data_IF_850882088060
#
_entry.id   IF_850882088060
#
_cell.length_a   1.000
_cell.length_b   1.000
_cell.length_c   1.000
_cell.angle_alpha   90.00
_cell.angle_beta   90.00
_cell.angle_gamma   90.00
#
_symmetry.space_group_name_H-M   'P 1'
#
loop_
_entity.id
_entity.type
_entity.pdbx_description
1 polymer ?
#
# COMPACT_ATOMS: atom_id res chain seq x y z
N UNK A 1 20.28 20.05 31.27
CA UNK A 1 19.38 19.97 30.82
C UNK A 1 18.50 20.44 29.31
N UNK A 2 19.56 20.80 28.74
CA UNK A 2 19.47 20.84 27.14
C UNK A 2 19.41 19.44 26.37
N UNK A 3 20.19 18.47 26.59
CA UNK A 3 20.21 17.36 25.85
C UNK A 3 18.69 16.35 26.22
N UNK A 4 18.48 16.69 27.83
CA UNK A 4 16.80 16.11 28.15
C UNK A 4 15.69 16.52 27.07
N UNK A 5 15.83 18.11 27.42
CA UNK A 5 15.24 18.77 26.37
C UNK A 5 14.84 18.35 24.37
N UNK A 6 16.16 18.43 24.06
CA UNK A 6 15.94 17.87 23.00
C UNK A 6 16.06 16.37 22.14
N UNK A 7 16.37 15.33 23.77
CA UNK A 7 15.76 14.24 23.29
C UNK A 7 14.20 14.02 23.06
N UNK A 8 13.62 14.68 24.08
CA UNK A 8 12.29 14.64 24.96
C UNK A 8 11.50 15.10 22.96
N UNK A 9 12.10 16.11 22.79
CA UNK A 9 11.42 16.82 21.69
C UNK A 9 11.92 15.58 19.88
N UNK A 10 12.70 15.38 20.30
CA UNK A 10 13.18 14.40 18.75
C UNK A 10 12.45 13.06 19.20
N UNK A 11 11.80 12.39 20.26
CA UNK A 11 10.86 11.59 20.61
C UNK A 11 9.69 11.91 20.12
N UNK A 12 9.16 12.97 20.68
CA UNK A 12 7.99 13.75 20.75
C UNK A 12 7.91 13.63 18.72
N UNK A 13 8.24 14.04 18.05
CA UNK A 13 8.82 14.33 16.65
C UNK A 13 8.35 12.97 16.09
N UNK A 14 9.20 11.97 16.50
CA UNK A 14 8.90 10.87 15.97
C UNK A 14 8.04 10.06 16.46
N UNK A 15 7.68 9.88 17.53
CA UNK A 15 6.32 9.34 17.79
C UNK A 15 4.98 9.90 16.87
N UNK A 16 5.35 11.27 16.65
CA UNK A 16 3.89 11.95 16.00
C UNK A 16 4.06 11.12 14.46
N UNK A 17 5.59 11.57 14.38
CA UNK A 17 5.18 10.67 12.56
C UNK A 17 5.16 9.07 12.41
N UNK A 18 5.57 8.53 13.20
CA UNK A 18 5.04 7.37 13.34
C UNK A 18 3.72 6.99 13.96
N UNK A 19 2.65 7.64 14.75
CA UNK A 19 1.59 7.99 14.75
C UNK A 19 0.24 8.06 13.54
N UNK A 20 0.93 8.97 12.38
CA UNK A 20 0.37 9.73 11.26
C UNK A 20 0.64 8.60 10.50
N UNK A 21 1.87 8.24 10.71
CA UNK A 21 2.22 6.96 9.38
C UNK A 21 1.41 5.45 9.63
N UNK A 22 0.84 5.67 10.65
CA UNK A 22 -0.10 4.02 11.15
C UNK A 22 -1.54 4.58 10.85
N UNK A 23 -1.64 5.56 10.89
CA UNK A 23 -2.98 6.08 10.80
C UNK A 23 -3.22 5.99 9.03
N UNK A 24 -2.23 6.92 7.94
CA UNK A 24 -2.29 6.67 6.67
C UNK A 24 -1.94 5.53 5.94
N UNK A 25 -1.32 4.42 6.47
CA UNK A 25 -1.10 3.19 6.06
C UNK A 25 -2.71 2.07 6.29
N UNK A 26 -3.74 2.57 6.72
CA UNK A 26 -4.99 2.20 7.03
C UNK A 26 -5.81 2.56 4.93
N UNK A 27 -5.77 1.08 4.51
CA UNK A 27 -6.37 1.41 3.35
C UNK A 27 -7.62 0.57 3.39
N UNK A 28 -8.32 0.23 4.90
CA UNK A 28 -9.26 -0.57 4.42
C UNK A 28 -10.49 -0.17 3.68
N UNK A 29 -10.69 1.69 3.73
CA UNK A 29 -11.77 2.05 3.47
C UNK A 29 -12.06 2.42 2.17
N UNK A 30 -11.19 2.14 1.34
CA UNK A 30 -10.79 2.12 -0.51
C UNK A 30 -11.60 0.65 -0.70
N UNK A 31 -11.37 -0.08 0.09
CA UNK A 31 -12.58 -1.34 -0.42
C UNK A 31 -14.31 -1.48 0.28
N UNK A 32 -14.64 -0.43 0.73
CA UNK A 32 -15.87 -0.48 1.23
C UNK A 32 -16.52 -0.17 0.15
N UNK A 33 -17.67 -0.51 0.21
CA UNK A 33 -18.58 -0.13 -0.68
C UNK A 33 -19.11 1.63 -0.60
N UNK A 34 -19.36 1.76 -1.56
CA UNK A 34 -19.85 3.58 -2.13
C UNK A 34 -21.32 3.41 -1.44
N UNK A 35 -21.38 4.34 -0.11
CA UNK A 35 -22.54 5.04 0.55
C UNK A 35 -22.79 4.62 1.90
N UNK A 36 -21.81 3.14 2.26
CA UNK A 36 -21.86 2.86 4.38
C UNK A 36 -20.58 2.77 4.44
N UNK A 37 -20.14 4.01 4.93
CA UNK A 37 -19.26 3.59 6.00
C UNK A 37 -19.13 3.05 7.51
N UNK A 38 -18.47 1.95 7.53
CA UNK A 38 -18.02 1.42 8.64
C UNK A 38 -17.82 2.00 9.49
N UNK A 39 -17.94 1.91 10.77
CA UNK A 39 -18.00 2.63 12.08
C UNK A 39 -16.48 2.21 12.40
N UNK A 40 -15.37 1.46 11.80
CA UNK A 40 -14.13 1.39 11.76
C UNK A 40 -13.05 2.75 10.63
N UNK A 41 -13.99 2.88 9.90
CA UNK A 41 -13.45 4.09 9.00
C UNK A 41 -13.84 5.20 9.25
N UNK A 42 -14.87 5.00 10.26
CA UNK A 42 -15.58 6.55 10.56
C UNK A 42 -14.36 6.85 12.25
N UNK A 43 -14.20 5.91 13.25
CA UNK A 43 -13.54 6.38 13.93
C UNK A 43 -11.90 6.43 13.41
N UNK A 44 -11.59 6.01 12.34
CA UNK A 44 -10.41 5.99 11.81
C UNK A 44 -10.46 7.91 11.58
N UNK A 45 -10.98 8.22 10.47
CA UNK A 45 -11.59 9.43 9.69
C UNK A 45 -10.94 10.73 10.89
N UNK A 46 -11.51 10.18 12.07
CA UNK A 46 -12.17 11.33 12.91
C UNK A 46 -10.48 11.65 14.17
N UNK A 47 -9.96 10.08 13.91
CA UNK A 47 -8.39 9.95 14.50
C UNK A 47 -7.51 10.81 13.76
N UNK A 48 -7.72 10.77 12.36
CA UNK A 48 -6.81 11.54 11.09
C UNK A 48 -6.91 12.70 11.19
N UNK A 49 -8.15 13.21 11.06
CA UNK A 49 -8.37 14.48 11.63
C UNK A 49 -8.21 15.09 12.68
N UNK A 50 -7.86 15.07 14.07
CA UNK A 50 -7.05 15.26 14.96
C UNK A 50 -5.87 15.25 15.17
N UNK A 51 -5.25 13.93 14.38
CA UNK A 51 -3.87 14.03 14.79
C UNK A 51 -2.72 15.17 13.56
N UNK A 52 -3.83 15.43 11.91
CA UNK A 52 -3.43 15.63 11.02
C UNK A 52 -3.37 17.45 11.33
N UNK A 53 -4.30 18.27 12.39
CA UNK A 53 -4.25 19.84 12.29
C UNK A 53 -5.30 20.37 11.67
N UNK A 54 -5.23 22.14 11.93
CA UNK A 54 -6.37 22.71 11.48
C UNK A 54 -6.04 22.81 9.77
N UNK A 55 -4.26 22.75 9.49
CA UNK A 55 -4.47 23.38 7.88
C UNK A 55 -3.00 22.69 7.31
N UNK A 56 -3.08 21.15 7.01
CA UNK A 56 -2.14 20.64 6.38
C UNK A 56 -1.87 21.12 5.10
N UNK A 57 -0.91 21.29 4.93
CA UNK A 57 -0.24 22.03 3.79
C UNK A 57 -0.15 20.69 2.53
N UNK A 58 -0.45 21.01 0.94
CA UNK A 58 -0.48 19.80 0.09
C UNK A 58 0.68 18.58 0.09
N UNK A 59 1.65 19.01 0.38
CA UNK A 59 2.50 17.87 1.11
C UNK A 59 3.06 17.78 2.36
N UNK A 60 2.97 18.07 2.91
CA UNK A 60 2.97 17.83 4.55
C UNK A 60 3.02 16.86 5.07
N UNK A 61 1.99 15.79 4.57
CA UNK A 61 2.22 14.27 4.83
C UNK A 61 2.76 13.36 3.70
N UNK A 62 3.45 13.95 2.68
CA UNK A 62 4.43 12.70 1.59
C UNK A 62 5.38 12.29 2.31
N UNK A 63 6.17 12.84 3.03
CA UNK A 63 6.88 11.85 4.00
C UNK A 63 6.64 10.87 5.11
N UNK A 64 5.08 10.84 5.35
CA UNK A 64 4.80 9.80 6.33
C UNK A 64 3.49 9.13 5.34
N UNK A 65 3.82 9.10 4.43
CA UNK A 65 2.95 7.97 3.07
C UNK A 65 3.33 6.50 3.51
N UNK A 66 2.89 5.49 3.70
CA UNK A 66 3.34 4.17 3.35
C UNK A 66 4.32 4.07 1.71
N UNK A 67 5.18 3.44 1.56
CA UNK A 67 5.73 2.97 0.51
C UNK A 67 4.92 1.56 -0.17
N UNK A 68 4.66 2.03 -0.84
CA UNK A 68 4.05 0.85 -2.07
C UNK A 68 4.33 -0.32 -2.27
N UNK A 69 3.89 -1.51 -1.47
CA UNK A 69 4.50 -2.69 -1.63
C UNK A 69 4.51 -3.13 -2.85
N UNK A 70 5.53 -3.65 -3.62
CA UNK A 70 5.86 -4.66 -4.66
C UNK A 70 4.85 -6.26 -4.52
N UNK A 71 4.04 -6.14 -5.23
CA UNK A 71 2.96 -7.49 -5.21
C UNK A 71 3.86 -8.42 -5.78
N UNK A 72 3.41 -9.69 -5.05
CA UNK A 72 4.37 -10.93 -5.30
C UNK A 72 3.94 -11.11 -6.85
N UNK A 73 4.89 -12.38 -7.11
CA UNK A 73 5.24 -12.50 -8.78
C UNK A 73 3.82 -13.47 -8.85
N UNK A 74 3.41 -14.31 -7.97
CA UNK A 74 2.20 -15.74 -7.88
C UNK A 74 0.88 -14.98 -8.03
N UNK A 75 1.03 -13.44 -7.17
CA UNK A 75 -0.48 -12.87 -7.52
C UNK A 75 -0.19 -12.15 -8.81
N UNK A 76 0.58 -11.64 -9.55
CA UNK A 76 0.59 -10.92 -10.75
C UNK A 76 0.49 -11.58 -11.73
N UNK A 77 1.04 -12.87 -11.74
CA UNK A 77 0.93 -13.90 -12.83
C UNK A 77 -1.11 -14.47 -12.71
N UNK A 78 -1.01 -14.23 -11.87
CA UNK A 78 -2.58 -14.75 -11.59
C UNK A 78 -3.39 -13.76 -12.27
N UNK A 79 -3.89 -12.37 -11.55
CA UNK A 79 -4.31 -11.43 -12.04
C UNK A 79 -4.09 -11.11 -13.68
N UNK A 80 -2.90 -11.59 -14.12
CA UNK A 80 -2.84 -11.22 -15.97
C UNK A 80 -3.04 -12.28 -16.31
N UNK A 81 -3.41 -13.47 -16.35
CA UNK A 81 -4.24 -14.89 -16.53
C UNK A 81 -5.81 -14.52 -16.54
N UNK A 82 -5.95 -13.96 -15.45
CA UNK A 82 -7.60 -13.63 -15.43
C UNK A 82 -8.04 -12.58 -16.19
N UNK A 83 -7.33 -11.24 -16.22
CA UNK A 83 -7.24 -10.12 -17.09
C UNK A 83 -7.33 -10.90 -18.88
N UNK A 84 -6.69 -11.22 -19.22
CA UNK A 84 -6.57 -11.97 -20.65
C UNK A 84 -7.42 -13.09 -20.71
N UNK A 85 -7.85 -14.00 -20.13
CA UNK A 85 -8.79 -14.58 -20.26
C UNK A 85 -10.00 -14.25 -21.07
N UNK A 86 -10.45 -13.25 -20.86
CA UNK A 86 -11.82 -13.03 -22.08
C UNK A 86 -11.61 -12.59 -23.21
N UNK A 87 -10.26 -12.26 -23.31
CA UNK A 87 -9.42 -11.61 -24.51
C UNK A 87 -8.87 -12.96 -25.57
N UNK A 88 -8.65 -14.64 -24.90
CA UNK A 88 -8.05 -15.35 -25.92
C UNK A 88 -8.96 -16.10 -26.30
N UNK A 89 -9.18 -16.92 -27.02
CA UNK A 89 -9.42 -18.54 -27.28
C UNK A 89 -8.58 -19.55 -26.35
N UNK A 90 -8.97 -20.58 -26.60
CA UNK A 90 -8.68 -21.92 -25.87
C UNK A 90 -7.34 -22.10 -25.73
N UNK A 91 -6.66 -22.27 -27.08
CA UNK A 91 -5.14 -22.64 -27.39
C UNK A 91 -4.41 -21.55 -27.02
N UNK A 92 -5.00 -20.37 -27.45
CA UNK A 92 -3.72 -18.99 -27.13
C UNK A 92 -3.71 -19.05 -25.55
N UNK A 93 -4.84 -19.21 -24.94
CA UNK A 93 -4.91 -18.75 -23.18
C UNK A 93 -4.00 -20.42 -22.62
N UNK A 94 -3.97 -21.18 -22.88
CA UNK A 94 -3.55 -22.64 -22.64
C UNK A 94 -1.97 -22.10 -22.78
N UNK A 95 -1.49 -21.52 -23.94
CA UNK A 95 -0.12 -21.48 -24.59
C UNK A 95 0.58 -19.87 -23.59
N UNK A 96 -0.28 -19.45 -23.20
CA UNK A 96 -0.02 -18.57 -22.33
C UNK A 96 0.16 -18.47 -20.90
N UNK A 97 -0.77 -19.65 -20.58
CA UNK A 97 -0.47 -20.19 -18.81
C UNK A 97 0.74 -21.03 -18.80
N UNK A 98 1.48 -21.55 -20.10
CA UNK A 98 2.53 -22.14 -20.40
C UNK A 98 3.54 -21.09 -19.81
N UNK A 99 3.70 -20.10 -20.78
CA UNK A 99 4.83 -19.35 -20.87
C UNK A 99 4.89 -18.34 -19.24
N UNK A 100 3.75 -18.26 -18.92
CA UNK A 100 3.59 -17.53 -17.61
C UNK A 100 4.24 -18.68 -16.91
N UNK A 101 3.87 -19.42 -16.68
CA UNK A 101 4.56 -20.67 -15.68
C UNK A 101 5.97 -20.89 -15.65
N UNK A 102 6.46 -20.72 -17.25
CA UNK A 102 8.36 -20.97 -17.12
C UNK A 102 8.77 -19.58 -16.86
N UNK A 103 8.11 -18.70 -17.06
CA UNK A 103 8.70 -16.75 -16.67
C UNK A 103 8.70 -17.32 -14.99
N UNK A 104 8.07 -17.81 -14.73
CA UNK A 104 7.73 -17.62 -13.18
C UNK A 104 8.91 -18.84 -12.72
N UNK A 105 9.20 -19.75 -12.98
CA UNK A 105 10.39 -20.48 -12.87
C UNK A 105 11.95 -20.50 -13.42
N UNK A 106 11.93 -19.49 -14.36
CA UNK A 106 13.04 -18.75 -14.92
C UNK A 106 13.40 -17.25 -14.27
N UNK A 107 13.02 -16.72 -14.60
CA UNK A 107 13.13 -15.00 -14.58
C UNK A 107 12.89 -14.33 -13.84
N UNK A 108 11.20 -14.34 -13.01
CA UNK A 108 10.88 -13.95 -12.91
C UNK A 108 11.06 -13.69 -11.04
N UNK A 109 12.12 -14.51 -10.85
CA UNK A 109 12.77 -14.09 -9.50
C UNK A 109 13.69 -13.27 -9.63
N UNK A 110 14.41 -13.21 -10.15
CA UNK A 110 15.75 -12.48 -11.10
C UNK A 110 15.25 -11.00 -10.71
N UNK A 111 14.17 -10.91 -11.53
CA UNK A 111 13.63 -9.15 -11.90
C UNK A 111 12.99 -8.69 -10.96
N UNK A 112 11.89 -9.47 -10.28
CA UNK A 112 11.54 -9.17 -9.11
C UNK A 112 12.58 -8.70 -7.81
N UNK A 113 13.80 -9.08 -7.84
CA UNK A 113 14.83 -8.28 -7.00
C UNK A 113 15.64 -7.05 -7.25
N UNK A 114 15.06 -6.89 -8.56
CA UNK A 114 15.51 -5.34 -9.00
C UNK A 114 14.79 -4.31 -9.06
N UNK A 115 13.32 -4.83 -8.69
CA UNK A 115 11.94 -3.72 -8.09
C UNK A 115 12.32 -3.44 -6.66
#
# INVERSE_FOLDING_TARGET
>A
AVLFTTGLWTFLIYLMRYTLKALLSYHGWIFESHGKMSTSTKMWLNLVKMFSGRRPLLYSFQAALPRLPVPSVDDTIQRYLESVRPLLDSKQYAQMELLAKEFKETEAAQLQRYL
#
